data_IF_467040785737
#
_entry.id   IF_467040785737
#
_cell.length_a   1.000
_cell.length_b   1.000
_cell.length_c   1.000
_cell.angle_alpha   90.00
_cell.angle_beta   90.00
_cell.angle_gamma   90.00
#
_symmetry.space_group_name_H-M   'P 1'
#
loop_
_entity.id
_entity.type
_entity.pdbx_description
1 polymer ?
#
# COMPACT_ATOMS: atom_id res chain seq x y z
N UNK A 1 5.97 2.80 3.30
CA UNK A 1 4.74 2.16 4.35
C UNK A 1 3.38 2.44 3.79
N UNK A 2 2.63 3.57 3.13
CA UNK A 2 1.82 3.07 2.45
C UNK A 2 1.37 2.06 1.67
N UNK A 3 2.01 2.60 0.74
CA UNK A 3 2.49 1.70 -0.24
C UNK A 3 2.70 0.20 0.26
N UNK A 4 3.50 -0.64 0.82
CA UNK A 4 3.55 -1.33 1.20
C UNK A 4 1.89 -2.34 2.15
N UNK A 5 1.11 -1.48 2.60
CA UNK A 5 -0.21 -1.76 3.08
C UNK A 5 -0.59 -1.91 2.09
N UNK A 6 -1.05 -0.92 0.92
CA UNK A 6 -1.79 -1.38 0.29
C UNK A 6 -1.94 -2.19 -1.09
N UNK A 7 -0.18 -2.34 -1.03
CA UNK A 7 0.40 -3.72 -2.25
C UNK A 7 -0.12 -5.00 -1.53
N UNK A 8 -0.34 -4.77 -0.32
CA UNK A 8 -0.32 -6.29 0.36
C UNK A 8 -1.95 -6.85 0.26
N UNK A 9 -2.62 -5.50 0.22
CA UNK A 9 -4.63 -5.86 0.17
C UNK A 9 -4.55 -5.55 -1.09
N UNK A 10 -3.83 -5.32 -2.01
CA UNK A 10 -4.23 -5.52 -3.29
C UNK A 10 -4.14 -7.37 -3.66
N UNK A 11 -2.79 -7.77 -3.05
CA UNK A 11 -2.30 -8.81 -3.31
C UNK A 11 -3.08 -10.06 -2.52
N UNK A 12 -3.95 -9.64 -1.63
CA UNK A 12 -5.15 -10.39 -1.67
C UNK A 12 -5.97 -10.43 -1.60
N UNK A 13 -6.51 -9.08 -2.55
CA UNK A 13 -7.56 -8.80 -2.58
C UNK A 13 -8.87 -8.40 -1.70
N UNK A 14 -9.04 -9.19 -0.76
CA UNK A 14 -9.98 -8.51 0.34
C UNK A 14 -8.82 -10.02 1.87
N UNK A 15 -8.41 -8.88 2.81
CA UNK A 15 -7.39 -9.13 3.46
C UNK A 15 -7.98 -9.14 5.25
N UNK A 16 -7.19 -9.31 5.98
CA UNK A 16 -7.32 -9.02 7.57
C UNK A 16 -6.14 -8.47 7.86
N UNK A 17 -6.37 -7.72 8.73
CA UNK A 17 -4.88 -6.97 9.84
C UNK A 17 -3.77 -8.20 10.09
N UNK A 18 -4.59 -9.57 9.84
CA UNK A 18 -3.19 -10.25 10.50
C UNK A 18 -2.37 -11.09 9.33
N UNK A 19 -3.54 -11.00 7.66
CA UNK A 19 -2.66 -10.90 6.45
C UNK A 19 -1.40 -10.37 6.21
N UNK A 20 -2.20 -8.81 6.51
CA UNK A 20 -1.04 -8.10 6.20
C UNK A 20 0.20 -7.75 6.79
N UNK A 21 -0.08 -8.11 8.31
CA UNK A 21 1.13 -8.16 8.96
C UNK A 21 1.73 -9.03 9.01
N UNK A 22 1.61 -10.60 8.26
CA UNK A 22 2.15 -11.16 8.24
C UNK A 22 2.72 -11.36 6.55
N UNK A 23 2.09 -10.34 5.62
CA UNK A 23 2.91 -10.40 4.42
C UNK A 23 4.21 -9.28 4.74
N UNK A 24 4.04 -8.08 5.24
CA UNK A 24 4.74 -7.18 5.46
C UNK A 24 5.72 -7.05 6.49
N UNK A 25 5.42 -8.04 7.40
CA UNK A 25 6.30 -8.30 8.45
C UNK A 25 6.14 -7.11 9.46
N UNK A 26 5.20 -6.42 9.34
CA UNK A 26 4.77 -5.49 10.49
C UNK A 26 4.57 -5.73 12.03
N UNK A 27 4.70 -5.38 12.66
CA UNK A 27 3.63 -5.32 14.19
C UNK A 27 2.05 -5.12 13.77
N UNK A 28 1.46 -5.93 14.29
CA UNK A 28 -0.17 -6.48 14.56
C UNK A 28 -0.40 -4.75 14.54
N UNK A 29 -0.68 -4.02 15.53
CA UNK A 29 -0.88 -3.07 16.09
C UNK A 29 -0.80 -1.67 14.81
N UNK A 30 0.00 -1.99 14.61
CA UNK A 30 0.88 -1.28 13.32
C UNK A 30 -0.30 -1.00 12.12
N UNK A 31 -0.28 -2.13 11.75
CA UNK A 31 -0.82 -2.64 10.77
C UNK A 31 -2.50 -2.15 11.09
N UNK A 32 -3.27 -2.56 12.16
CA UNK A 32 -4.43 -2.18 12.11
C UNK A 32 -4.47 -0.35 12.25
N UNK A 33 -3.66 -0.33 12.44
CA UNK A 33 -3.93 1.84 12.74
C UNK A 33 -4.05 2.44 11.17
N UNK A 34 -2.49 1.59 10.40
CA UNK A 34 -2.71 1.87 9.23
C UNK A 34 -3.60 1.71 7.77
N UNK A 35 -4.33 0.40 8.16
CA UNK A 35 -5.50 0.19 7.36
C UNK A 35 -6.49 1.07 8.14
N UNK A 36 -6.56 1.70 9.53
CA UNK A 36 -8.16 2.03 9.83
C UNK A 36 -7.45 3.80 9.58
N UNK A 37 -6.59 4.21 8.86
CA UNK A 37 -6.00 5.22 8.75
C UNK A 37 -6.17 5.39 6.99
N UNK A 38 -6.51 4.45 6.19
CA UNK A 38 -6.66 4.15 4.74
C UNK A 38 -7.56 4.17 4.75
N UNK A 39 -8.72 3.49 5.49
CA UNK A 39 -10.28 3.22 5.69
C UNK A 39 -10.60 5.10 5.74
N UNK A 40 -10.53 5.33 6.54
CA UNK A 40 -10.83 6.75 6.98
C UNK A 40 -10.49 7.63 5.67
N UNK A 41 -9.47 7.57 5.15
CA UNK A 41 -8.87 8.23 3.87
C UNK A 41 -9.88 7.97 2.72
N UNK A 42 -10.69 6.69 2.92
CA UNK A 42 -11.35 6.10 1.45
C UNK A 42 -10.75 5.68 0.14
N UNK A 43 -9.27 4.95 1.15
CA UNK A 43 -8.18 4.59 -0.05
C UNK A 43 -8.79 2.45 0.30
N UNK A 44 -9.45 2.48 1.46
CA UNK A 44 -9.89 1.55 1.77
C UNK A 44 -11.59 1.16 1.53
N UNK A 45 -12.02 0.31 1.33
CA UNK A 45 -13.59 -0.89 2.05
C UNK A 45 -13.03 -1.40 3.06
N UNK A 46 -14.32 -1.51 4.03
CA UNK A 46 -13.98 -2.88 5.12
C UNK A 46 -15.17 -3.00 5.41
N UNK A 47 -15.05 -4.21 5.75
CA UNK A 47 -16.18 -5.47 5.60
C UNK A 47 -16.31 -5.87 6.99
N UNK A 48 -17.12 -6.12 7.58
CA UNK A 48 -16.94 -7.14 8.86
C UNK A 48 -18.27 -6.37 9.84
N UNK A 49 -18.52 -7.26 10.76
CA UNK A 49 -19.73 -6.36 12.25
C UNK A 49 -18.88 -5.84 13.12
N UNK A 50 -18.97 -4.92 13.76
CA UNK A 50 -18.40 -4.44 14.72
C UNK A 50 -18.05 -5.06 16.03
N UNK A 51 -17.31 -4.77 16.31
CA UNK A 51 -17.07 -6.14 17.75
C UNK A 51 -17.29 -7.80 17.35
N UNK A 52 -17.22 -8.01 16.27
CA UNK A 52 -17.67 -9.53 16.02
C UNK A 52 -16.06 -10.66 15.77
N UNK A 53 -16.40 -10.19 14.59
CA UNK A 53 -15.24 -10.89 13.75
C UNK A 53 -13.89 -9.27 13.09
N UNK A 54 -12.92 -10.26 12.67
CA UNK A 54 -12.24 -9.41 12.62
C UNK A 54 -12.52 -8.38 10.94
N UNK A 55 -12.50 -7.37 10.56
CA UNK A 55 -12.49 -6.85 9.27
C UNK A 55 -11.82 -7.71 8.42
N UNK A 56 -12.64 -7.29 7.38
CA UNK A 56 -11.73 -7.40 5.69
C UNK A 56 -11.54 -6.17 4.98
N UNK A 57 -10.35 -6.16 4.62
CA UNK A 57 -10.12 -4.68 3.95
C UNK A 57 -9.82 -5.23 2.29
N UNK A 58 -10.60 -4.07 1.69
CA UNK A 58 -9.71 -4.31 -0.07
C UNK A 58 -10.00 -2.84 -0.47
N UNK A 59 -9.07 -3.06 -1.59
CA UNK A 59 -9.12 -1.43 -2.13
C UNK A 59 -10.32 -0.54 -2.86
N UNK A 60 -10.88 0.73 -2.51
CA UNK A 60 -11.40 0.98 -3.29
C UNK A 60 -11.02 1.72 -4.50
N UNK A 61 -11.92 1.99 -5.67
CA UNK A 61 -11.40 2.91 -6.48
C UNK A 61 -10.00 3.51 -6.48
N UNK A 62 -10.41 4.68 -5.29
CA UNK A 62 -9.09 5.25 -5.17
C UNK A 62 -7.82 5.20 -4.73
N UNK A 63 -8.18 4.07 -3.71
CA UNK A 63 -6.78 3.26 -3.58
C UNK A 63 -6.14 2.61 -4.53
N UNK A 64 -6.96 2.23 -5.14
CA UNK A 64 -6.55 1.78 -6.77
C UNK A 64 -5.81 2.81 -7.18
N UNK A 65 -5.89 3.92 -7.36
CA UNK A 65 -5.69 4.74 -7.92
C UNK A 65 -4.27 5.34 -7.09
N UNK A 66 -4.19 5.15 -6.15
CA UNK A 66 -3.01 5.94 -5.16
C UNK A 66 -2.16 4.69 -5.55
N UNK A 67 -2.61 3.33 -5.13
CA UNK A 67 -1.51 2.72 -5.22
C UNK A 67 -0.61 2.42 -6.56
N UNK A 68 -1.59 2.97 -7.77
CA UNK A 68 -0.74 3.15 -9.06
C UNK A 68 0.37 4.18 -9.06
N UNK A 69 -0.29 5.49 -8.54
CA UNK A 69 0.64 6.58 -8.12
C UNK A 69 1.86 6.43 -7.76
N UNK A 70 1.60 5.95 -6.64
CA UNK A 70 2.74 5.84 -5.64
C UNK A 70 3.70 4.84 -6.14
N UNK A 71 3.16 3.77 -6.62
CA UNK A 71 4.22 2.70 -7.92
C UNK A 71 4.77 3.50 -8.89
N UNK A 72 4.03 4.39 -9.61
CA UNK A 72 4.93 5.60 -10.53
C UNK A 72 5.54 6.01 -10.46
N UNK A 73 5.61 6.55 -8.69
CA UNK A 73 6.49 7.62 -8.24
C UNK A 73 7.78 6.77 -8.28
N UNK A 74 7.53 5.76 -7.37
CA UNK A 74 8.42 4.88 -6.89
C UNK A 74 9.35 4.62 -8.33
N UNK A 75 8.85 3.82 -9.36
CA UNK A 75 9.47 3.50 -10.70
C UNK A 75 10.32 4.85 -11.22
N UNK A 76 9.69 6.16 -11.23
CA UNK A 76 10.04 7.08 -12.17
C UNK A 76 11.34 7.83 -11.37
N UNK A 77 11.76 7.72 -9.62
CA UNK A 77 12.50 7.99 -8.74
C UNK A 77 13.65 6.69 -9.19
N UNK A 78 13.71 5.77 -9.36
CA UNK A 78 14.46 4.57 -9.77
C UNK A 78 15.16 5.24 -11.24
N UNK A 79 13.77 5.25 -12.15
CA UNK A 79 14.65 5.67 -13.29
C UNK A 79 15.02 6.75 -13.75
N UNK A 80 14.81 7.59 -12.86
CA UNK A 80 15.81 9.03 -12.58
C UNK A 80 17.00 9.33 -12.27
N UNK A 81 17.00 8.17 -11.42
CA UNK A 81 18.21 8.20 -10.91
C UNK A 81 19.20 7.24 -11.58
N UNK A 82 18.89 5.99 -12.15
CA UNK A 82 19.58 5.63 -13.15
C UNK A 82 20.06 6.58 -14.47
N UNK A 83 19.11 7.27 -14.83
CA UNK A 83 19.03 8.00 -16.20
C UNK A 83 20.41 9.28 -15.74
N UNK A 84 20.35 10.10 -14.79
CA UNK A 84 21.12 10.72 -14.27
C UNK A 84 22.42 10.20 -14.32
N UNK A 85 23.06 9.37 -13.31
CA UNK A 85 23.94 8.34 -13.40
C UNK A 85 24.55 8.40 -14.85
N UNK A 86 23.53 7.53 -15.19
CA UNK A 86 24.36 7.28 -17.12
C UNK A 86 24.75 8.52 -17.92
N UNK A 87 23.84 9.47 -17.66
CA UNK A 87 24.25 11.04 -18.29
C UNK A 87 25.14 11.13 -18.07
N UNK A 88 25.34 11.33 -16.89
CA UNK A 88 26.44 12.25 -16.16
C UNK A 88 28.11 11.66 -16.47
N UNK A 89 27.96 10.19 -17.27
CA UNK A 89 29.27 9.76 -17.69
C UNK A 89 29.39 10.31 -18.39
N UNK A 90 28.43 10.30 -19.25
CA UNK A 90 28.66 10.65 -20.75
C UNK A 90 28.06 11.72 -21.66
N UNK A 91 27.13 11.74 -21.25
CA UNK A 91 26.38 12.67 -22.30
C UNK A 91 26.28 14.08 -22.13
N UNK A 92 26.50 14.43 -20.80
CA UNK A 92 26.58 15.71 -20.60
C UNK A 92 28.06 16.10 -19.65
#
# INVERSE_FOLDING_TARGET
MKLDILSAVNLYGSAEAVHIAAETGMPIEGVRMALLRAWRAGLLMRSGMPGREPFTYSLTSRGLNRLAFLGTVERNRRARAFTANFLTKGDR
#
